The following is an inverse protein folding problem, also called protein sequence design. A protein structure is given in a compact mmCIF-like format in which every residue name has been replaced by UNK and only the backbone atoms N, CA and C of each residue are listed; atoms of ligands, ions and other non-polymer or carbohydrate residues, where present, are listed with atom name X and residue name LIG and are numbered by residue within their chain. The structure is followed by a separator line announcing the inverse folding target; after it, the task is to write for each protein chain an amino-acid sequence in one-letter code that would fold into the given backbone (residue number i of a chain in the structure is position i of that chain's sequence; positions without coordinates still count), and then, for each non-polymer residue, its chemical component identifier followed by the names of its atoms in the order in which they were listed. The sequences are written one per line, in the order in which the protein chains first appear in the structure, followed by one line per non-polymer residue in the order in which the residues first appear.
data_IF_263067724081
#
_entry.id   IF_263067724081
#
_cell.length_a   1.000
_cell.length_b   1.000
_cell.length_c   1.000
_cell.angle_alpha   90.00
_cell.angle_beta   90.00
_cell.angle_gamma   90.00
#
_symmetry.space_group_name_H-M   'P 1'
#
loop_
_entity.id
_entity.type
_entity.pdbx_description
1 polymer ?
#
# COMPACT_ATOMS: atom_id res chain seq x y z
N UNK A 1 -22.18 -3.42 -13.17
CA UNK A 1 -20.36 -2.39 -12.51
C UNK A 1 -19.86 -2.29 -13.83
N UNK A 2 -20.17 -1.21 -14.50
CA UNK A 2 -19.16 -0.69 -15.28
C UNK A 2 -17.93 -0.48 -14.70
N UNK A 3 -16.88 -1.30 -15.17
CA UNK A 3 -15.74 -1.25 -14.83
C UNK A 3 -14.80 -0.15 -14.57
N UNK A 4 -14.51 0.22 -13.67
CA UNK A 4 -13.59 1.86 -13.10
C UNK A 4 -12.41 1.60 -13.98
N UNK A 5 -12.47 2.61 -14.28
CA UNK A 5 -11.22 2.72 -15.49
C UNK A 5 -9.85 3.36 -14.69
N UNK A 6 -8.88 2.74 -14.80
CA UNK A 6 -7.75 3.31 -14.28
C UNK A 6 -7.29 4.66 -14.22
N UNK A 7 -6.82 5.09 -13.41
CA UNK A 7 -6.11 6.63 -13.40
C UNK A 7 -5.72 6.99 -14.83
N UNK A 8 -5.27 7.62 -15.52
CA UNK A 8 -4.62 7.98 -16.65
C UNK A 8 -3.04 7.97 -16.43
N UNK A 9 -3.06 8.62 -15.37
CA UNK A 9 -1.62 9.14 -14.77
C UNK A 9 -0.76 6.98 -14.89
N UNK A 10 -1.73 6.33 -14.19
CA UNK A 10 -0.81 5.20 -14.52
C UNK A 10 -0.73 4.05 -15.51
N UNK A 11 0.92 4.46 -15.64
CA UNK A 11 1.64 3.82 -16.83
C UNK A 11 1.38 2.50 -16.69
N UNK A 12 0.70 1.75 -17.20
CA UNK A 12 0.32 0.01 -17.15
C UNK A 12 1.34 -0.89 -17.37
N UNK A 13 1.98 -0.42 -18.69
CA UNK A 13 3.29 -1.05 -19.58
C UNK A 13 4.12 -0.77 -18.76
N UNK A 14 4.33 0.36 -18.29
CA UNK A 14 5.64 0.26 -17.35
C UNK A 14 5.49 -0.21 -16.00
N UNK A 15 4.04 -0.54 -15.28
CA UNK A 15 4.33 -1.13 -14.46
C UNK A 15 4.50 -2.53 -14.19
N UNK A 16 4.09 -3.01 -15.32
CA UNK A 16 4.23 -4.68 -15.71
C UNK A 16 5.98 -4.74 -15.77
N UNK A 17 6.26 -3.89 -16.71
CA UNK A 17 7.79 -4.01 -17.08
C UNK A 17 8.73 -4.00 -15.35
N UNK A 18 8.52 -3.55 -14.80
CA UNK A 18 9.15 -2.66 -13.54
C UNK A 18 8.74 -4.14 -12.48
N UNK A 19 7.82 -4.18 -12.46
CA UNK A 19 7.40 -5.60 -11.28
C UNK A 19 7.76 -7.28 -12.17
N UNK A 20 7.78 -7.03 -13.32
CA UNK A 20 8.53 -8.01 -14.01
C UNK A 20 10.22 -8.53 -14.03
N UNK A 21 10.92 -7.03 -13.88
CA UNK A 21 12.13 -6.94 -13.93
C UNK A 21 12.94 -6.96 -12.38
N UNK A 22 11.82 -5.59 -11.71
CA UNK A 22 12.39 -5.78 -10.57
C UNK A 22 11.54 -6.17 -9.28
N UNK A 23 10.31 -6.75 -9.37
CA UNK A 23 9.32 -7.12 -8.36
C UNK A 23 8.70 -5.98 -8.03
N UNK A 24 8.83 -4.55 -7.95
CA UNK A 24 8.35 -3.71 -7.85
C UNK A 24 8.23 -2.47 -8.67
N UNK A 25 7.41 -1.53 -8.47
CA UNK A 25 7.33 -0.61 -9.23
C UNK A 25 6.39 0.50 -8.54
N UNK A 26 6.83 1.82 -9.09
CA UNK A 26 6.20 3.28 -8.41
C UNK A 26 5.64 4.16 -9.45
N UNK A 27 4.52 4.42 -8.97
CA UNK A 27 3.47 5.64 -9.80
C UNK A 27 3.72 7.36 -9.00
N UNK A 28 3.92 7.90 -9.36
CA UNK A 28 4.28 9.02 -8.79
C UNK A 28 3.16 10.10 -9.71
N UNK A 29 2.28 10.79 -8.88
CA UNK A 29 1.24 11.60 -9.38
C UNK A 29 0.18 11.00 -9.46
N UNK A 30 -0.02 9.73 -8.38
CA UNK A 30 -0.84 8.87 -8.60
C UNK A 30 -1.97 9.10 -9.01
N UNK A 31 -3.03 10.48 -8.45
CA UNK A 31 -3.83 10.67 -8.65
C UNK A 31 -4.28 11.96 -9.22
N UNK A 32 -5.46 12.89 -9.29
CA UNK A 32 -5.72 14.34 -9.47
C UNK A 32 -4.92 15.21 -7.97
N UNK A 33 -4.35 16.61 -7.80
CA UNK A 33 -5.08 16.93 -6.56
C UNK A 33 -6.19 16.80 -5.62
N UNK A 34 -7.54 17.27 -6.60
CA UNK A 34 -8.76 17.36 -6.02
C UNK A 34 -8.84 15.99 -5.43
N UNK A 35 -8.87 14.67 -5.76
CA UNK A 35 -9.05 13.80 -5.22
C UNK A 35 -7.70 12.99 -4.06
N UNK A 36 -6.98 13.89 -4.40
CA UNK A 36 -5.34 13.42 -3.29
C UNK A 36 -6.09 14.12 -2.34
N UNK A 37 -6.59 15.64 -1.90
CA UNK A 37 -7.13 16.73 -1.13
C UNK A 37 -8.32 15.62 -0.08
N UNK A 38 -9.40 15.28 -0.64
CA UNK A 38 -10.45 14.54 -0.35
C UNK A 38 -10.53 13.14 0.37
N UNK A 39 -9.09 12.16 -0.02
CA UNK A 39 -8.65 11.34 0.80
C UNK A 39 -7.45 11.64 1.90
N UNK A 40 -6.55 12.56 1.57
CA UNK A 40 -6.36 12.77 3.02
C UNK A 40 -7.69 13.46 3.79
N UNK A 41 -8.18 14.28 3.44
CA UNK A 41 -9.48 14.97 4.65
C UNK A 41 -10.48 13.63 5.10
N UNK A 42 -10.81 12.44 4.09
CA UNK A 42 -11.55 11.70 4.83
C UNK A 42 -10.61 10.79 5.70
N UNK A 43 -8.98 10.58 5.53
CA UNK A 43 -8.01 9.83 6.21
C UNK A 43 -8.24 9.96 7.80
N UNK A 44 -8.13 12.17 7.90
CA UNK A 44 -7.31 12.36 8.64
C UNK A 44 -8.89 12.67 9.54
N UNK A 45 -9.59 13.25 9.34
CA UNK A 45 -11.26 13.24 9.99
C UNK A 45 -11.57 11.88 10.75
N UNK A 46 -11.37 10.55 10.34
CA UNK A 46 -10.93 9.50 10.77
C UNK A 46 -10.12 9.09 11.76
N UNK A 47 -9.21 9.64 12.53
CA UNK A 47 -8.16 9.43 12.82
C UNK A 47 -8.60 8.70 14.17
N UNK A 48 -9.50 9.35 14.77
CA UNK A 48 -9.93 8.84 16.06
C UNK A 48 -10.56 7.35 15.91
N UNK A 49 -10.65 6.76 14.76
CA UNK A 49 -10.88 5.07 14.27
C UNK A 49 -10.37 4.40 14.73
N UNK A 50 -8.55 5.06 14.31
CA UNK A 50 -7.38 3.60 14.23
C UNK A 50 -6.92 3.33 15.60
N UNK A 51 -7.05 1.96 15.31
CA UNK A 51 -6.39 1.49 16.57
C UNK A 51 -5.23 0.59 15.99
N UNK A 52 -4.58 0.47 17.31
CA UNK A 52 -3.04 -0.29 16.93
C UNK A 52 -3.49 -1.64 16.02
N UNK A 53 -2.21 -1.67 14.92
CA UNK A 53 -2.27 -2.72 14.73
C UNK A 53 -1.84 -4.06 14.85
N UNK A 54 -2.40 -5.29 14.74
CA UNK A 54 -2.35 -6.73 15.43
C UNK A 54 -1.78 -7.60 14.72
N UNK A 55 -0.82 -8.21 15.17
CA UNK A 55 -0.30 -9.44 13.98
C UNK A 55 -1.19 -10.85 14.32
N UNK A 56 -0.96 -12.07 13.72
CA UNK A 56 -1.88 -13.06 14.16
C UNK A 56 -1.76 -13.31 15.72
N UNK A 57 -0.73 -13.28 16.27
CA UNK A 57 -0.46 -13.70 17.64
C UNK A 57 -0.71 -12.66 18.80
N UNK A 58 -0.97 -11.22 18.50
CA UNK A 58 -1.29 -10.27 19.06
C UNK A 58 -0.45 -9.19 18.50
N UNK A 59 -0.93 -8.29 19.69
CA UNK A 59 0.07 -7.12 19.74
C UNK A 59 1.47 -7.39 19.69
N UNK A 60 2.41 -7.08 19.14
CA UNK A 60 3.85 -6.94 19.37
C UNK A 60 4.22 -5.66 19.32
N UNK A 61 4.52 -4.66 19.64
CA UNK A 61 4.88 -3.27 19.88
C UNK A 61 6.14 -3.63 19.14
N UNK A 62 7.47 -4.39 19.47
CA UNK A 62 9.00 -4.45 19.02
C UNK A 62 8.68 -4.76 17.44
N UNK A 63 7.27 -5.33 16.65
CA UNK A 63 7.81 -5.83 15.86
C UNK A 63 6.85 -4.93 14.54
N UNK A 64 5.66 -4.18 15.11
CA UNK A 64 5.07 -3.13 14.55
C UNK A 64 4.30 -1.96 15.51
N UNK A 65 3.94 -1.25 15.41
CA UNK A 65 3.57 -0.12 16.02
C UNK A 65 2.30 0.49 15.33
N UNK A 66 2.59 0.88 14.16
CA UNK A 66 1.58 1.37 13.44
C UNK A 66 0.03 1.64 13.69
N UNK A 67 -1.12 2.14 14.04
CA UNK A 67 -1.87 2.46 14.20
C UNK A 67 -3.13 2.03 12.75
N UNK A 68 -4.22 1.76 12.53
CA UNK A 68 -4.87 1.25 11.23
C UNK A 68 -6.16 1.25 11.47
N UNK A 69 -7.27 1.66 10.44
CA UNK A 69 -7.90 1.60 9.75
C UNK A 69 -8.57 0.73 8.85
N UNK A 70 -9.66 -0.36 8.60
CA UNK A 70 -9.90 -1.12 7.88
C UNK A 70 -10.69 -0.47 6.65
N UNK A 71 -10.63 -0.04 5.42
CA UNK A 71 -11.28 0.67 4.55
C UNK A 71 -12.82 -0.59 4.63
N UNK A 72 -13.60 0.31 4.58
CA UNK A 72 -15.66 -0.29 4.73
C UNK A 72 -16.35 0.78 3.24
N UNK A 73 -17.33 -0.08 3.27
CA UNK A 73 -18.48 0.62 2.78
C UNK A 73 -18.52 2.23 2.58
N UNK A 74 -18.47 2.80 4.34
CA UNK A 74 -18.49 4.41 4.49
C UNK A 74 -17.61 4.90 4.18
N UNK A 75 -16.17 4.33 3.83
CA UNK A 75 -15.59 5.44 3.41
C UNK A 75 -15.15 5.93 2.08
N UNK A 76 -16.10 6.17 1.54
CA UNK A 76 -16.48 6.48 -0.02
C UNK A 76 -15.07 6.70 -1.08
N UNK A 77 -14.37 7.60 -0.35
CA UNK A 77 -13.50 8.53 -1.25
C UNK A 77 -12.64 7.07 -1.40
N UNK A 78 -11.93 6.68 -0.52
CA UNK A 78 -10.75 5.45 -0.10
C UNK A 78 -11.30 4.73 -1.02
N UNK A 79 -12.35 3.89 -0.83
CA UNK A 79 -13.08 2.98 -2.04
C UNK A 79 -12.52 3.11 -3.65
N UNK A 80 -12.78 4.45 -3.76
CA UNK A 80 -12.09 4.59 -5.35
C UNK A 80 -10.86 3.83 -6.01
N UNK A 81 -9.96 4.31 -5.21
CA UNK A 81 -8.84 3.84 -5.26
C UNK A 81 -8.78 1.99 -4.79
N UNK A 82 -9.48 1.51 -4.10
CA UNK A 82 -9.73 0.01 -4.13
C UNK A 82 -9.89 -0.38 -5.34
N UNK A 83 -10.97 0.20 -6.09
CA UNK A 83 -11.58 -0.04 -6.99
C UNK A 83 -10.49 0.22 -8.68
N UNK A 84 -9.63 1.27 -8.30
CA UNK A 84 -8.66 1.41 -8.91
C UNK A 84 -7.52 -0.03 -9.16
N UNK A 85 -7.19 -0.12 -7.70
CA UNK A 85 -6.63 -1.39 -7.22
C UNK A 85 -6.85 -2.48 -8.07
N UNK A 86 -8.60 -3.08 -7.88
CA UNK A 86 -8.85 -4.18 -8.48
C UNK A 86 -8.36 -4.44 -9.92
N UNK A 87 -9.00 -3.33 -10.44
CA UNK A 87 -8.79 -2.98 -11.72
C UNK A 87 -7.40 -3.39 -12.40
N UNK A 88 -6.35 -2.06 -11.75
CA UNK A 88 -4.89 -2.66 -11.76
C UNK A 88 -4.80 -4.73 -11.75
N UNK A 89 -5.44 -5.08 -10.88
CA UNK A 89 -5.30 -6.53 -10.65
C UNK A 89 -5.57 -7.40 -11.92
N UNK A 90 -6.75 -6.91 -12.97
CA UNK A 90 -7.35 -7.65 -13.69
C UNK A 90 -5.97 -7.44 -14.91
N UNK A 91 -5.51 -5.93 -15.27
CA UNK A 91 -4.23 -6.00 -16.09
C UNK A 91 -2.97 -7.37 -15.34
N UNK A 92 -2.52 -7.12 -14.27
CA UNK A 92 -1.84 -8.03 -13.96
C UNK A 92 -2.04 -9.21 -14.11
N UNK A 93 -3.62 -9.93 -14.01
CA UNK A 93 -3.89 -11.00 -14.28
C UNK A 93 -3.58 -12.19 -15.64
N UNK A 94 -4.33 -10.62 -16.80
CA UNK A 94 -3.66 -10.77 -17.94
C UNK A 94 -1.95 -11.28 -17.95
N UNK A 95 -1.56 -10.47 -17.63
CA UNK A 95 0.21 -10.65 -18.13
C UNK A 95 1.20 -11.63 -17.02
N UNK A 96 0.80 -12.07 -15.77
CA UNK A 96 1.23 -12.75 -14.87
C UNK A 96 0.64 -13.98 -14.45
N UNK A 97 -0.68 -14.30 -14.67
CA UNK A 97 -1.94 -14.85 -14.21
C UNK A 97 -2.27 -15.02 -12.69
N UNK A 98 -1.51 -13.88 -11.93
CA UNK A 98 -1.66 -14.00 -10.51
C UNK A 98 -2.74 -14.74 -9.93
N UNK A 99 -4.15 -14.89 -10.72
CA UNK A 99 -5.65 -14.88 -10.31
C UNK A 99 -6.41 -13.93 -8.79
N UNK A 100 -6.21 -12.66 -9.49
CA UNK A 100 -6.48 -11.69 -8.09
C UNK A 100 -7.73 -11.45 -8.35
N UNK A 101 -8.78 -11.55 -7.11
CA UNK A 101 -10.31 -11.88 -7.45
C UNK A 101 -10.60 -10.69 -6.69
N UNK A 102 -9.75 -10.04 -5.04
CA UNK A 102 -9.72 -9.16 -4.44
C UNK A 102 -9.02 -8.03 -3.78
N UNK A 103 -9.26 -7.21 -3.71
CA UNK A 103 -8.48 -6.18 -2.73
C UNK A 103 -8.67 -5.99 -1.14
N UNK A 104 -7.88 -6.12 -0.03
CA UNK A 104 -8.15 -5.69 1.03
C UNK A 104 -7.17 -4.39 1.03
N UNK A 105 -7.73 -3.23 1.52
CA UNK A 105 -6.57 -2.45 2.42
C UNK A 105 -7.26 -1.45 3.24
N UNK A 106 -6.34 -0.63 4.21
CA UNK A 106 -6.60 0.05 5.33
C UNK A 106 -5.79 1.34 5.11
N UNK A 107 -6.43 2.11 6.20
CA UNK A 107 -5.27 3.52 6.44
C UNK A 107 -4.38 3.12 7.10
N UNK A 108 -3.09 3.19 6.95
CA UNK A 108 -2.14 3.42 8.05
C UNK A 108 -1.45 4.67 8.95
N UNK A 109 -1.43 4.71 10.17
CA UNK A 109 -0.68 5.73 10.54
C UNK A 109 0.39 5.36 11.57
N UNK A 110 1.66 5.67 11.22
CA UNK A 110 2.55 5.91 12.18
C UNK A 110 2.89 6.93 12.52
N UNK A 111 3.20 7.37 13.88
CA UNK A 111 3.53 8.77 14.67
C UNK A 111 4.82 8.13 14.70
N UNK A 112 5.35 9.82 15.37
CA UNK A 112 6.95 9.54 15.27
C UNK A 112 7.55 8.65 16.30
N UNK A 113 8.26 7.76 16.20
CA UNK A 113 8.89 7.16 16.79
C UNK A 113 8.57 5.40 16.21
N UNK A 114 7.29 5.60 15.25
CA UNK A 114 6.61 4.16 15.08
C UNK A 114 7.29 3.40 13.84
N UNK A 115 7.01 2.30 13.63
CA UNK A 115 8.33 1.74 12.92
C UNK A 115 6.99 0.09 12.64
N UNK A 116 7.68 -0.45 11.22
CA UNK A 116 7.46 -1.93 11.11
C UNK A 116 8.83 -2.75 10.91
N UNK A 117 8.74 -3.58 11.62
CA UNK A 117 9.83 -4.53 11.34
C UNK A 117 10.13 -5.57 10.39
N UNK A 118 11.37 -5.83 9.40
CA UNK A 118 11.91 -6.54 7.80
C UNK A 118 10.59 -7.64 8.58
N UNK A 119 10.06 -8.09 7.58
CA UNK A 119 9.06 -8.69 7.18
C UNK A 119 8.34 -9.25 5.90
N UNK A 120 7.77 -10.00 5.52
CA UNK A 120 6.94 -10.45 4.11
C UNK A 120 5.74 -10.28 4.60
N UNK A 121 5.11 -10.23 3.38
CA UNK A 121 2.93 -9.64 3.79
C UNK A 121 2.49 -11.41 2.77
N UNK A 122 3.49 -12.36 2.50
CA UNK A 122 3.12 -13.72 2.01
C UNK A 122 4.28 -14.44 2.26
N UNK A 123 4.61 -14.39 3.42
CA UNK A 123 5.84 -15.55 3.44
C UNK A 123 5.40 -17.53 2.96
N UNK A 124 6.39 -17.40 1.76
CA UNK A 124 5.80 -18.74 1.24
C UNK A 124 5.10 -19.08 0.49
N UNK A 125 3.76 -17.79 -0.10
CA UNK A 125 2.60 -18.27 -0.79
C UNK A 125 1.43 -18.20 -0.15
N UNK A 126 1.42 -18.79 0.86
CA UNK A 126 0.33 -19.84 1.79
C UNK A 126 -0.73 -18.10 2.12
N UNK A 127 -0.84 -16.87 2.43
CA UNK A 127 -1.58 -16.27 2.15
C UNK A 127 -2.47 -15.66 1.43
N UNK A 128 -2.85 -16.30 0.19
CA UNK A 128 -3.41 -15.30 -1.22
C UNK A 128 -2.93 -14.03 -1.28
N UNK A 129 -1.98 -13.14 -1.14
CA UNK A 129 -1.62 -11.92 -0.94
C UNK A 129 -0.53 -11.83 -2.14
N UNK A 130 -1.16 -11.49 -3.37
CA UNK A 130 -0.03 -11.49 -4.25
C UNK A 130 1.33 -10.36 -5.18
N UNK A 131 0.31 -9.24 -4.42
CA UNK A 131 0.39 -7.77 -4.41
C UNK A 131 0.26 -6.97 -3.01
N UNK A 132 1.52 -6.23 -2.81
CA UNK A 132 1.04 -5.21 -1.71
C UNK A 132 1.07 -4.14 -2.08
N UNK A 133 0.33 -2.73 -1.70
CA UNK A 133 0.86 -1.40 -2.04
C UNK A 133 0.60 -0.64 -0.87
N UNK A 134 1.50 0.59 -0.96
CA UNK A 134 1.40 1.68 -0.67
C UNK A 134 0.99 2.91 -0.69
N UNK A 135 0.18 3.55 -0.84
CA UNK A 135 -0.05 4.79 -0.89
C UNK A 135 -0.02 5.96 -0.25
N UNK A 136 0.73 7.32 -0.36
CA UNK A 136 1.39 7.93 0.88
C UNK A 136 0.04 8.84 1.03
N UNK A 137 0.10 9.16 1.96
CA UNK A 137 -1.06 10.21 2.08
C UNK A 137 -0.63 11.81 2.58
N UNK A 138 0.37 12.18 1.86
CA UNK A 138 0.86 13.94 2.42
C UNK A 138 0.21 14.83 1.67
N UNK A 139 0.47 16.11 1.72
CA UNK A 139 0.44 17.31 1.21
C UNK A 139 2.19 17.68 0.75
N UNK A 140 2.84 17.42 1.74
CA UNK A 140 4.38 17.62 1.33
C UNK A 140 5.42 16.37 2.44
N UNK A 141 6.12 15.95 2.21
CA UNK A 141 7.19 15.47 2.62
C UNK A 141 9.07 15.90 2.57
N UNK A 142 9.59 15.58 3.93
CA UNK A 142 11.15 15.67 3.64
C UNK A 142 11.44 14.48 4.09
N UNK A 143 13.01 14.83 3.08
CA UNK A 143 13.55 13.53 3.38
C UNK A 143 14.29 12.90 4.56
N UNK A 144 14.41 13.93 5.76
CA UNK A 144 14.82 13.70 7.18
C UNK A 144 13.30 13.11 7.97
N UNK A 145 12.25 13.34 7.45
CA UNK A 145 11.17 12.80 8.30
C UNK A 145 11.06 11.56 8.45
N UNK A 146 12.08 10.52 7.78
CA UNK A 146 11.83 8.91 8.06
C UNK A 146 10.98 8.28 7.56
N UNK A 147 10.50 7.21 8.33
CA UNK A 147 9.57 6.39 7.18
C UNK A 147 9.54 6.14 6.35
N UNK A 148 10.38 6.04 5.69
CA UNK A 148 10.91 5.00 4.17
C UNK A 148 10.82 3.74 4.38
N UNK A 149 9.69 3.07 3.31
CA UNK A 149 9.62 1.86 2.51
C UNK A 149 10.81 1.25 2.41
N UNK A 150 11.52 0.39 3.32
CA UNK A 150 12.86 -0.17 2.67
C UNK A 150 12.46 -1.79 2.07
N UNK A 151 12.82 -1.85 0.83
CA UNK A 151 12.22 -2.54 0.12
C UNK A 151 13.44 -3.67 -0.86
N UNK A 152 13.67 -4.79 -0.51
CA UNK A 152 14.60 -5.53 -1.36
C UNK A 152 13.94 -6.38 -2.90
N UNK A 153 14.68 -6.20 -3.37
CA UNK A 153 13.95 -6.23 -4.77
C UNK A 153 14.42 -7.82 -5.21
N UNK A 154 13.33 -8.61 -6.21
CA UNK A 154 13.86 -9.54 -6.39
C UNK A 154 14.87 -10.27 -7.48
N UNK A 155 16.13 -9.04 -7.16
CA UNK A 155 17.44 -9.43 -7.76
C UNK A 155 18.40 -9.15 -6.23
N UNK A 156 17.79 -9.10 -5.36
CA UNK A 156 18.21 -9.10 -4.07
C UNK A 156 18.83 -7.76 -3.62
N UNK A 157 18.83 -6.41 -4.53
CA UNK A 157 19.01 -5.77 -4.34
C UNK A 157 18.10 -4.80 -3.52
N UNK A 158 18.65 -3.75 -2.37
CA UNK A 158 18.12 -2.84 -1.35
C UNK A 158 17.47 -0.97 -1.69
N UNK A 159 16.53 -1.15 -1.93
CA UNK A 159 16.02 -0.08 -2.26
C UNK A 159 15.34 0.99 -0.57
N UNK A 160 15.86 2.07 -0.73
CA UNK A 160 15.01 3.27 0.00
C UNK A 160 13.65 3.64 -0.63
N UNK A 161 12.73 4.03 -0.23
CA UNK A 161 11.38 4.54 -1.15
C UNK A 161 11.27 5.63 -0.12
N UNK A 162 11.04 6.72 -0.90
CA UNK A 162 10.84 8.24 0.37
C UNK A 162 9.21 7.76 -0.17
N UNK A 163 8.62 7.96 1.26
CA UNK A 163 6.91 8.60 1.18
C UNK A 163 6.65 9.72 0.75
N UNK A 164 7.25 10.10 -0.62
CA UNK A 164 6.58 11.21 -1.14
C UNK A 164 5.01 11.13 -1.61
N UNK A 165 4.30 12.54 -1.33
CA UNK A 165 2.88 12.80 -1.51
C UNK A 165 2.55 12.35 -2.80
N UNK A 166 1.66 11.56 -3.00
CA UNK A 166 0.38 11.09 -4.37
C UNK A 166 1.50 10.20 -4.83
N UNK A 167 1.88 9.08 -4.10
CA UNK A 167 2.92 7.95 -4.79
C UNK A 167 2.21 6.77 -4.18
N UNK A 168 2.52 6.30 -4.95
CA UNK A 168 2.32 4.75 -4.73
C UNK A 168 3.61 3.57 -4.88
N UNK A 169 3.82 3.08 -4.30
CA UNK A 169 4.72 1.43 -4.50
C UNK A 169 3.79 0.51 -4.61
N UNK A 170 3.91 0.10 -5.42
CA UNK A 170 3.68 -1.48 -5.38
C UNK A 170 4.66 -2.98 -5.56
N UNK A 171 4.67 -3.95 -5.00
CA UNK A 171 5.77 -4.51 -4.92
C UNK A 171 5.12 -6.36 -4.47
N UNK A 172 5.87 -7.24 -5.09
CA UNK A 172 5.38 -8.85 -4.92
C UNK A 172 5.46 -8.90 -3.51
N UNK A 173 4.08 -9.43 -2.83
CA UNK A 173 3.52 -9.91 -1.62
C UNK A 173 5.15 -10.42 -0.88
N UNK A 174 5.58 -11.51 -1.85
CA UNK A 174 6.80 -12.60 -0.89
C UNK A 174 7.95 -11.48 -0.80
N UNK A 175 8.21 -9.93 -1.23
CA UNK A 175 9.42 -9.81 -0.87
C UNK A 175 9.55 -8.92 0.09
N UNK A 176 11.22 -8.59 0.57
CA UNK A 176 11.26 -8.80 1.94
C UNK A 176 11.49 -7.30 1.64
N UNK A 177 10.82 -6.56 3.36
CA UNK A 177 10.84 -5.28 3.57
C UNK A 177 10.33 -5.01 4.50
N UNK A 178 10.64 -3.90 5.00
CA UNK A 178 10.18 -2.91 6.48
C UNK A 178 9.93 -1.17 6.26
N UNK A 179 9.03 -1.15 7.22
CA UNK A 179 9.45 0.53 7.21
C UNK A 179 9.94 0.72 8.30
N UNK A 180 11.28 1.68 8.37
CA UNK A 180 11.85 2.75 8.85
C UNK A 180 10.88 3.45 9.81
N UNK A 181 12.01 4.10 11.17
CA UNK A 181 11.33 4.51 11.47
C UNK A 181 10.84 5.91 11.10
N UNK A 182 9.67 6.17 11.70
CA UNK A 182 9.17 7.36 11.12
C UNK A 182 9.56 8.72 12.45
N UNK A 183 10.26 9.79 12.01
CA UNK A 183 10.24 10.97 12.65
C UNK A 183 9.11 12.11 12.61
N UNK A 184 7.93 11.62 11.43
CA UNK A 184 6.91 12.65 11.67
C UNK A 184 5.70 11.89 11.46
N UNK A 185 4.71 12.29 11.69
CA UNK A 185 3.29 11.57 11.60
C UNK A 185 3.43 11.07 10.01
N UNK A 186 3.20 9.58 9.37
CA UNK A 186 3.23 9.59 7.83
C UNK A 186 1.49 8.34 7.66
N UNK A 187 1.16 8.79 6.76
CA UNK A 187 -0.35 8.32 6.85
C UNK A 187 -0.20 7.57 5.60
N UNK A 188 -0.61 6.72 5.11
CA UNK A 188 -0.86 6.06 3.79
C UNK A 188 -1.64 5.36 3.60
N UNK A 189 -2.44 4.69 2.95
CA UNK A 189 -3.16 3.36 2.83
C UNK A 189 -2.45 2.28 2.02
N UNK A 190 -2.57 0.90 3.41
CA UNK A 190 -1.63 -0.01 2.78
C UNK A 190 -2.67 -1.06 2.59
N UNK A 191 -2.70 -1.71 0.85
CA UNK A 191 -3.39 -2.75 0.54
C UNK A 191 -3.21 -3.45 -0.21
N UNK A 192 -3.36 -5.10 -0.65
CA UNK A 192 -3.34 -5.77 -1.35
C UNK A 192 -4.31 -6.53 -1.87
N UNK A 193 -3.75 -7.07 -3.25
CA UNK A 193 -4.49 -7.61 -4.34
C UNK A 193 -4.14 -9.33 -3.78
N UNK A 194 -5.37 -9.37 -4.08
CA UNK A 194 -5.30 -11.16 -3.11
C UNK A 194 -6.04 -11.90 -4.47
N UNK A 195 -5.22 -13.46 -4.64
CA UNK A 195 -6.27 -14.37 -5.11
C UNK A 195 -7.14 -15.65 -4.24
N UNK A 196 -6.97 -15.18 -3.49
CA UNK A 196 -8.06 -15.52 -2.25
C UNK A 196 -9.51 -14.13 -2.02
N UNK A 197 -10.23 -14.83 -1.68
CA UNK A 197 -11.46 -14.01 -1.43
C UNK A 197 -11.16 -13.53 0.42
N UNK A 198 -11.27 -12.47 0.83
CA UNK A 198 -11.16 -11.75 2.10
C UNK A 198 -12.59 -11.94 2.64
N UNK A 199 -12.42 -13.03 3.84
CA UNK A 199 -13.57 -13.12 4.24
C UNK A 199 -13.55 -12.06 5.48
N UNK A 200 -14.51 -11.29 5.52
CA UNK A 200 -14.76 -10.25 6.47
C UNK A 200 -16.20 -11.31 7.28
#
# INVERSE_FOLDING_TARGET
MEAVRLPKSWNVDQILDDLDQHGFAIIDDAYSNDYVHQLIEECTSNLNRFREAAIQNGVISKIRSDHILWLNPELVISNHHVQALYSLGQELNRAFYLGIRDVEAHFACYNAGEFYALHRDNPQGKNGRMISTVYYLHKDWQDDWGGELHLQDKNDIWHVLQPKPNRIALFQSDLLHEVLEAKHQRLSITGWLRSDSTIL
#
